data_IF_747955219383
#
_entry.id   IF_747955219383
#
_cell.length_a   1.000
_cell.length_b   1.000
_cell.length_c   1.000
_cell.angle_alpha   90.00
_cell.angle_beta   90.00
_cell.angle_gamma   90.00
#
_symmetry.space_group_name_H-M   'P 1'
#
loop_
_entity.id
_entity.type
_entity.pdbx_description
1 polymer ?
#
# COMPACT_ATOMS: atom_id res chain seq x y z
N UNK A 1 -12.16 -13.87 -3.81
CA UNK A 1 -11.19 -13.90 -3.31
C UNK A 1 -10.60 -15.11 -3.18
N UNK A 2 -9.20 -15.23 -3.00
CA UNK A 2 -8.79 -16.65 -2.94
C UNK A 2 -7.90 -16.24 -1.73
N UNK A 3 -8.12 -17.44 -0.69
CA UNK A 3 -7.57 -17.83 0.60
C UNK A 3 -6.30 -18.47 0.31
N UNK A 4 -5.73 -17.53 0.30
CA UNK A 4 -4.31 -18.31 0.59
C UNK A 4 -3.52 -17.98 1.78
N UNK A 5 -3.29 -19.07 2.24
CA UNK A 5 -2.58 -19.52 3.73
C UNK A 5 -1.49 -18.32 3.68
N UNK A 6 -1.08 -18.15 5.23
CA UNK A 6 0.50 -17.20 4.93
C UNK A 6 1.40 -17.94 4.70
N UNK A 7 1.58 -19.29 4.81
CA UNK A 7 2.57 -20.00 4.63
C UNK A 7 2.77 -20.55 3.03
N UNK A 8 1.45 -20.40 2.10
CA UNK A 8 1.42 -20.43 0.83
C UNK A 8 2.12 -18.86 0.21
N UNK A 9 1.62 -17.76 0.83
CA UNK A 9 1.90 -16.79 0.53
C UNK A 9 3.36 -16.50 0.49
N UNK A 10 4.16 -16.60 1.54
CA UNK A 10 5.53 -16.85 2.05
C UNK A 10 6.64 -17.93 1.13
N UNK A 11 5.80 -19.00 0.47
CA UNK A 11 6.32 -19.57 -0.53
C UNK A 11 6.63 -18.82 -1.67
N UNK A 12 5.40 -17.93 -2.16
CA UNK A 12 5.45 -17.33 -3.58
C UNK A 12 6.54 -15.98 -3.06
N UNK A 13 6.17 -15.36 -1.91
CA UNK A 13 7.24 -14.55 -1.96
C UNK A 13 8.67 -14.23 -1.76
N UNK A 14 8.86 -15.29 -1.12
CA UNK A 14 10.58 -16.03 -0.87
C UNK A 14 10.45 -17.36 -1.28
N UNK A 15 11.03 -17.62 -2.85
CA UNK A 15 11.45 -18.90 -3.54
C UNK A 15 12.41 -19.35 -2.39
N UNK A 16 12.46 -20.88 -2.43
CA UNK A 16 13.57 -21.49 -2.07
C UNK A 16 15.00 -21.08 -2.38
N UNK A 17 15.18 -20.75 -3.86
CA UNK A 17 16.29 -20.13 -4.52
C UNK A 17 16.55 -18.62 -3.89
N UNK A 18 15.84 -17.65 -3.61
CA UNK A 18 15.88 -16.78 -2.58
C UNK A 18 15.94 -16.89 -1.40
N UNK A 19 15.79 -17.99 -0.51
CA UNK A 19 16.08 -18.41 0.74
C UNK A 19 17.41 -18.71 1.00
N UNK A 20 18.14 -19.44 0.09
CA UNK A 20 19.21 -20.47 0.16
C UNK A 20 20.37 -18.93 -0.83
N UNK A 21 20.18 -18.36 -1.38
CA UNK A 21 20.48 -17.00 -1.83
C UNK A 21 21.22 -16.25 -0.73
N UNK A 22 20.65 -16.10 0.20
CA UNK A 22 20.39 -14.97 1.31
C UNK A 22 20.86 -15.63 2.44
N UNK A 23 20.63 -17.12 2.28
CA UNK A 23 21.87 -17.65 3.41
C UNK A 23 23.08 -17.69 3.38
N UNK A 24 23.71 -18.09 2.00
CA UNK A 24 24.97 -18.07 1.40
C UNK A 24 26.13 -16.70 1.60
N UNK A 25 24.71 -15.45 1.19
CA UNK A 25 25.02 -14.24 1.31
C UNK A 25 24.56 -13.24 2.50
N UNK A 26 25.21 -13.29 3.72
CA UNK A 26 24.28 -13.07 5.22
C UNK A 26 24.40 -10.86 5.00
N UNK A 27 25.58 -10.68 4.38
CA UNK A 27 25.95 -9.38 4.11
C UNK A 27 24.67 -8.82 3.32
N UNK A 28 24.06 -9.52 2.42
CA UNK A 28 23.03 -8.68 1.99
C UNK A 28 21.87 -8.98 2.00
N UNK A 29 21.80 -9.94 3.10
CA UNK A 29 20.67 -9.85 3.93
C UNK A 29 19.91 -8.22 4.46
N UNK A 30 21.00 -7.39 5.38
CA UNK A 30 21.11 -6.40 5.45
C UNK A 30 20.68 -5.03 3.99
N UNK A 31 21.01 -5.51 3.14
CA UNK A 31 20.53 -5.00 1.79
C UNK A 31 19.46 -4.93 1.49
N UNK A 32 19.35 -6.39 1.64
CA UNK A 32 17.68 -6.99 1.12
C UNK A 32 16.50 -6.68 1.82
N UNK A 33 16.85 -6.58 3.20
CA UNK A 33 16.13 -5.80 4.08
C UNK A 33 15.76 -4.24 3.95
N UNK A 34 17.02 -3.82 3.58
CA UNK A 34 16.67 -2.06 3.71
C UNK A 34 15.45 -1.64 2.25
N UNK A 35 15.90 -2.36 0.99
CA UNK A 35 15.28 -2.52 -0.35
C UNK A 35 14.14 -2.88 0.21
N UNK A 36 13.16 -3.89 0.99
CA UNK A 36 11.82 -4.31 1.12
C UNK A 36 11.29 -3.60 2.47
N UNK A 37 11.86 -3.09 3.35
CA UNK A 37 11.43 -2.00 4.19
C UNK A 37 11.16 -0.44 3.59
N UNK A 38 12.10 -0.55 2.16
CA UNK A 38 11.61 0.78 1.89
C UNK A 38 10.55 0.99 0.78
N UNK A 39 10.32 -0.54 0.16
CA UNK A 39 9.21 -0.53 -0.68
C UNK A 39 7.99 -0.78 0.17
N UNK A 40 8.06 -1.74 1.14
CA UNK A 40 7.02 -1.14 1.91
C UNK A 40 6.54 -0.52 2.74
N UNK A 41 7.10 0.99 2.62
CA UNK A 41 6.83 2.38 2.96
C UNK A 41 6.27 3.17 2.18
N UNK A 42 6.81 2.98 0.82
CA UNK A 42 6.59 3.72 -0.29
C UNK A 42 4.98 2.68 -0.71
N UNK A 43 4.88 1.74 -0.68
CA UNK A 43 3.71 1.16 -0.44
C UNK A 43 2.90 1.54 0.47
N UNK A 44 2.93 1.55 1.46
CA UNK A 44 1.83 1.95 2.72
C UNK A 44 1.47 3.73 2.77
N UNK A 45 2.74 4.30 1.71
CA UNK A 45 2.29 5.74 1.47
C UNK A 45 1.52 6.10 0.34
N UNK A 46 1.35 5.33 -0.74
CA UNK A 46 0.71 5.59 -1.96
C UNK A 46 -0.76 5.00 -1.22
N UNK A 47 -0.76 4.06 -0.66
CA UNK A 47 -2.20 3.84 -0.15
C UNK A 47 -2.82 4.65 0.76
N UNK A 48 -2.04 5.09 1.50
CA UNK A 48 -2.43 6.46 2.39
C UNK A 48 -3.24 7.78 1.57
N UNK A 49 -1.88 7.80 0.75
CA UNK A 49 -2.11 9.15 -0.44
C UNK A 49 -3.73 8.74 -0.71
N UNK A 50 -3.88 7.85 -1.57
CA UNK A 50 -5.09 6.98 -2.07
C UNK A 50 -6.06 7.79 -1.43
N UNK A 51 -6.19 6.87 -0.42
CA UNK A 51 -7.40 6.85 0.13
C UNK A 51 -7.84 8.12 1.40
N UNK A 52 -6.55 9.38 1.21
CA UNK A 52 -6.63 10.72 1.44
C UNK A 52 -7.32 11.36 0.24
N UNK A 53 -6.78 11.37 -0.75
CA UNK A 53 -7.62 11.74 -2.39
C UNK A 53 -9.08 11.39 -2.38
N UNK A 54 -9.31 9.95 -2.06
CA UNK A 54 -10.93 9.76 -2.12
C UNK A 54 -11.79 10.90 -1.11
N UNK A 55 -11.09 10.57 0.35
CA UNK A 55 -11.94 11.66 1.10
C UNK A 55 -12.05 12.66 1.07
N UNK A 56 -11.41 13.77 -0.05
CA UNK A 56 -10.97 14.87 -0.61
C UNK A 56 -11.89 14.94 -1.67
N UNK A 57 -12.18 14.18 -2.15
CA UNK A 57 -13.20 14.24 -3.64
C UNK A 57 -14.05 14.10 -2.88
N UNK A 58 -14.80 13.35 -1.71
CA UNK A 58 -15.99 12.99 -0.99
C UNK A 58 -16.22 14.42 -0.41
N UNK A 59 -15.64 14.87 0.02
CA UNK A 59 -15.72 16.35 0.69
C UNK A 59 -16.22 17.56 -0.06
N UNK A 60 -15.14 17.52 -1.14
CA UNK A 60 -15.37 18.26 -2.33
C UNK A 60 -16.94 18.29 -2.89
N UNK A 61 -17.23 17.29 -3.05
CA UNK A 61 -18.83 17.05 -3.52
C UNK A 61 -19.48 17.53 -3.15
N UNK A 62 -19.59 17.04 -1.93
CA UNK A 62 -21.02 17.43 -0.20
C UNK A 62 -20.28 18.87 -0.58
N UNK A 63 -19.62 19.30 -0.72
CA UNK A 63 -19.35 20.98 -0.41
C UNK A 63 -19.65 21.57 -1.53
N UNK A 64 -19.74 21.16 -3.03
CA UNK A 64 -20.62 21.54 -3.89
C UNK A 64 -22.27 21.84 -3.86
N UNK A 65 -22.29 20.63 -3.38
CA UNK A 65 -24.01 19.99 -3.22
C UNK A 65 -24.22 20.89 -2.05
N UNK A 66 -23.91 21.69 -1.31
CA UNK A 66 -24.28 22.50 -0.41
C UNK A 66 -24.40 24.40 -1.11
N UNK A 67 -23.38 24.25 -1.52
CA UNK A 67 -23.19 25.84 -1.95
C UNK A 67 -24.18 25.95 -3.00
N UNK A 68 -24.81 24.88 -3.79
CA UNK A 68 -25.80 24.76 -4.67
C UNK A 68 -27.01 24.80 -4.25
N UNK A 69 -27.66 24.36 -3.21
CA UNK A 69 -28.55 24.17 -2.39
C UNK A 69 -28.97 25.51 -1.56
N UNK A 70 -27.59 26.25 -1.03
CA UNK A 70 -27.82 27.84 -0.16
C UNK A 70 -27.99 28.95 -1.59
N UNK A 71 -28.15 28.50 -2.83
CA UNK A 71 -28.09 29.35 -4.27
C UNK A 71 -29.42 29.75 -4.60
N UNK A 72 -29.99 28.94 -4.39
CA UNK A 72 -31.45 28.04 -4.60
C UNK A 72 -32.54 28.44 -3.62
N UNK A 73 -32.28 28.87 -2.66
CA UNK A 73 -33.37 29.79 -1.39
C UNK A 73 -33.04 31.10 -1.22
N UNK A 74 -32.47 31.49 -1.84
CA UNK A 74 -32.19 32.89 -2.14
C UNK A 74 -33.40 33.52 -2.97
#
# INVERSE_FOLDING_TARGET
>A
MANISNEELEKILISDESRKYLEEHPSINGRAAKIYASESLNCATNKATYELNKAVKKVNNVMTKLKFTTKTQG
#
